data_IF_057988261051
#
_entry.id   IF_057988261051
#
_cell.length_a   1.000
_cell.length_b   1.000
_cell.length_c   1.000
_cell.angle_alpha   90.00
_cell.angle_beta   90.00
_cell.angle_gamma   90.00
#
_symmetry.space_group_name_H-M   'P 1'
#
loop_
_entity.id
_entity.type
_entity.pdbx_description
1 polymer ?
#
# COMPACT_ATOMS: atom_id res chain seq x y z
N UNK A 1 -25.71 -22.24 0.27
CA UNK A 1 -26.59 -22.78 -1.25
C UNK A 1 -28.25 -21.69 -1.39
N UNK A 2 -28.77 -21.82 -0.30
CA UNK A 2 -30.31 -20.86 -0.77
C UNK A 2 -30.21 -18.95 -0.41
N UNK A 3 -28.73 -19.19 0.29
CA UNK A 3 -28.39 -17.69 0.33
C UNK A 3 -27.51 -16.75 -0.26
N UNK A 4 -27.14 -17.77 -1.56
CA UNK A 4 -26.07 -17.48 -2.77
C UNK A 4 -27.03 -16.88 -3.50
N UNK A 5 -27.93 -17.79 -3.57
CA UNK A 5 -28.98 -17.87 -5.00
C UNK A 5 -29.78 -16.38 -4.52
N UNK A 6 -30.17 -15.72 -3.33
CA UNK A 6 -30.61 -15.10 -3.31
C UNK A 6 -30.26 -13.75 -3.10
N UNK A 7 -28.87 -13.60 -3.15
CA UNK A 7 -27.85 -12.43 -3.28
C UNK A 7 -27.66 -11.98 -4.29
N UNK A 8 -28.15 -13.24 -5.50
CA UNK A 8 -27.73 -12.94 -6.86
C UNK A 8 -28.71 -12.62 -7.64
N UNK A 9 -30.41 -12.91 -7.46
CA UNK A 9 -31.49 -12.35 -7.65
C UNK A 9 -31.46 -10.92 -7.22
N UNK A 10 -31.58 -10.42 -6.22
CA UNK A 10 -32.21 -9.39 -5.39
C UNK A 10 -30.51 -8.04 -6.17
N UNK A 11 -29.75 -8.48 -5.73
CA UNK A 11 -28.73 -7.37 -6.06
C UNK A 11 -27.23 -8.49 -6.97
N UNK A 12 -27.53 -8.26 -8.37
CA UNK A 12 -26.93 -8.79 -9.39
C UNK A 12 -25.80 -7.93 -9.50
N UNK A 13 -25.54 -6.82 -9.46
CA UNK A 13 -24.26 -6.38 -9.47
C UNK A 13 -23.75 -5.32 -8.40
N UNK A 14 -23.87 -6.44 -7.23
CA UNK A 14 -22.94 -6.07 -5.47
C UNK A 14 -21.95 -6.98 -6.26
N UNK A 15 -20.37 -6.76 -6.36
CA UNK A 15 -19.20 -7.32 -6.06
C UNK A 15 -18.94 -8.15 -4.81
N UNK A 16 -19.41 -8.75 -4.61
CA UNK A 16 -19.22 -9.80 -3.61
C UNK A 16 -17.95 -10.45 -2.77
N UNK A 17 -17.08 -9.41 -3.19
CA UNK A 17 -15.32 -9.41 -2.91
C UNK A 17 -15.24 -8.67 -1.75
N UNK A 18 -14.47 -8.82 -0.74
CA UNK A 18 -13.85 -7.87 0.42
C UNK A 18 -13.36 -6.47 -1.03
N UNK A 19 -13.57 -5.44 -0.28
CA UNK A 19 -12.99 -4.36 -0.78
C UNK A 19 -11.93 -3.30 0.09
N UNK A 20 -10.74 -3.34 -0.65
CA UNK A 20 -9.82 -2.79 0.63
C UNK A 20 -9.50 -1.03 -0.28
N UNK A 21 -9.52 -0.08 0.50
CA UNK A 21 -8.78 0.80 -0.21
C UNK A 21 -7.64 0.92 0.77
N UNK A 22 -6.60 1.24 -0.25
CA UNK A 22 -4.65 1.77 0.44
C UNK A 22 -4.58 3.23 -0.21
N UNK A 23 -3.59 4.01 0.96
CA UNK A 23 -3.90 5.14 0.79
C UNK A 23 -1.77 5.32 0.44
N UNK A 24 -1.16 5.81 -0.62
CA UNK A 24 0.03 6.36 -0.04
C UNK A 24 0.58 7.62 -0.34
N UNK A 25 1.38 8.20 -0.12
CA UNK A 25 2.03 9.51 -0.29
C UNK A 25 3.24 9.67 -1.53
N UNK A 26 3.89 8.41 -1.64
CA UNK A 26 4.70 8.35 -3.10
C UNK A 26 3.51 8.14 -4.44
N UNK A 27 3.02 9.21 -4.94
CA UNK A 27 2.26 8.84 -6.53
C UNK A 27 2.69 7.58 -7.14
N UNK A 28 4.73 7.72 -7.46
CA UNK A 28 5.32 7.14 -8.29
C UNK A 28 5.12 5.71 -7.59
N UNK A 29 5.06 4.98 -6.37
CA UNK A 29 4.32 4.18 -5.96
C UNK A 29 3.76 3.32 -5.93
N UNK A 30 2.45 4.21 -6.28
CA UNK A 30 0.87 3.67 -6.08
C UNK A 30 0.63 3.14 -8.07
N UNK A 31 1.64 3.85 -8.65
CA UNK A 31 1.39 3.97 -10.15
C UNK A 31 1.92 2.68 -10.50
N UNK A 32 3.23 2.33 -9.96
CA UNK A 32 3.85 1.30 -10.18
C UNK A 32 3.38 -0.24 -9.67
N UNK A 33 2.77 0.23 -8.83
CA UNK A 33 1.21 -1.13 -7.88
C UNK A 33 0.48 -1.35 -8.38
N UNK A 34 -0.04 -0.45 -9.27
CA UNK A 34 -1.40 -0.71 -9.63
C UNK A 34 -1.58 -0.39 -10.68
N UNK A 35 -0.74 -0.07 -11.88
CA UNK A 35 -1.53 0.56 -13.13
C UNK A 35 -1.38 -0.97 -14.06
N UNK A 36 -2.03 -0.80 -15.00
CA UNK A 36 -1.89 -2.21 -16.08
C UNK A 36 -0.99 -1.40 -17.26
N UNK A 37 0.42 -1.83 -16.77
CA UNK A 37 1.28 -2.11 -17.66
C UNK A 37 2.63 -2.65 -17.70
N UNK A 38 3.36 -2.96 -18.63
CA UNK A 38 4.34 -4.49 -18.36
C UNK A 38 5.35 -3.92 -17.64
N UNK A 39 5.90 -4.57 -16.71
CA UNK A 39 6.91 -4.23 -16.34
C UNK A 39 8.10 -4.93 -16.81
N UNK A 40 9.31 -3.70 -16.68
CA UNK A 40 10.98 -3.81 -17.02
C UNK A 40 11.56 -4.25 -16.34
N UNK A 41 12.57 -5.25 -16.29
CA UNK A 41 13.44 -5.65 -15.47
C UNK A 41 14.59 -4.51 -14.95
N UNK A 42 14.75 -3.57 -15.94
CA UNK A 42 14.88 -1.80 -15.43
C UNK A 42 14.36 -1.04 -15.02
N UNK A 43 13.54 -1.76 -14.18
CA UNK A 43 12.46 -0.87 -13.44
C UNK A 43 12.86 -0.48 -12.57
N UNK A 44 12.75 0.85 -11.44
CA UNK A 44 13.31 0.74 -10.11
C UNK A 44 12.40 -0.22 -9.41
N UNK A 45 13.25 -0.45 -8.37
CA UNK A 45 12.57 -1.74 -7.44
C UNK A 45 11.30 -3.19 -7.96
N UNK A 46 11.82 -3.77 -8.97
CA UNK A 46 11.28 -4.09 -10.25
C UNK A 46 11.00 -5.25 -9.15
N UNK A 47 11.88 -5.93 -8.19
CA UNK A 47 11.40 -7.36 -7.29
C UNK A 47 10.53 -6.61 -6.47
N UNK A 48 10.17 -5.93 -5.80
CA UNK A 48 9.85 -5.25 -4.88
C UNK A 48 8.07 -5.19 -5.79
N UNK A 49 8.08 -4.55 -6.98
CA UNK A 49 7.16 -4.35 -7.66
C UNK A 49 6.13 -5.53 -8.18
N UNK A 50 7.34 -6.41 -9.12
CA UNK A 50 6.20 -7.49 -8.82
C UNK A 50 5.78 -8.46 -7.77
N UNK A 51 6.44 -8.64 -6.76
CA UNK A 51 5.95 -9.24 -5.95
C UNK A 51 4.66 -8.49 -5.25
N UNK A 52 4.31 -7.14 -5.33
CA UNK A 52 3.11 -6.43 -5.16
C UNK A 52 2.33 -7.00 -5.97
N UNK A 53 2.96 -7.19 -7.14
CA UNK A 53 1.71 -7.63 -8.39
C UNK A 53 1.65 -8.82 -8.23
N UNK A 54 2.48 -9.77 -8.11
CA UNK A 54 1.48 -10.96 -7.67
C UNK A 54 0.59 -11.34 -6.38
N UNK A 55 0.75 -10.43 -5.23
CA UNK A 55 0.16 -10.58 -4.02
C UNK A 55 -0.87 -10.25 -4.27
N UNK A 56 -0.99 -8.90 -5.34
CA UNK A 56 -2.43 -8.15 -5.92
C UNK A 56 -3.37 -9.20 -6.67
N UNK A 57 -2.73 -10.15 -7.99
CA UNK A 57 -3.28 -10.59 -8.43
C UNK A 57 -3.74 -12.28 -8.36
N UNK A 58 -3.27 -12.70 -6.78
CA UNK A 58 -3.14 -13.68 -5.70
C UNK A 58 -4.69 -13.49 -5.07
N UNK A 59 -4.73 -12.30 -4.83
CA UNK A 59 -5.69 -11.97 -3.98
C UNK A 59 -7.12 -11.65 -3.98
N UNK A 60 -8.17 -12.74 -3.35
CA UNK A 60 -9.52 -12.52 -3.90
C UNK A 60 -10.17 -11.00 -3.22
N UNK A 61 -9.15 -10.20 -3.39
CA UNK A 61 -9.65 -8.63 -2.93
C UNK A 61 -9.90 -7.44 -4.41
N UNK A 62 -10.85 -6.75 -4.25
CA UNK A 62 -10.98 -5.77 -5.21
C UNK A 62 -10.32 -4.48 -4.03
N UNK A 63 -9.12 -3.89 -4.74
CA UNK A 63 -8.24 -2.91 -4.60
C UNK A 63 -8.40 -1.49 -4.90
N UNK A 64 -8.30 -0.73 -3.94
CA UNK A 64 -8.74 0.66 -4.63
C UNK A 64 -7.76 1.35 -3.90
N UNK A 65 -6.37 1.80 -4.97
CA UNK A 65 -5.09 2.84 -4.66
C UNK A 65 -5.97 3.93 -4.34
N UNK A 66 -5.01 5.20 -4.16
CA UNK A 66 -5.49 6.44 -3.87
C UNK A 66 -4.19 7.40 -3.93
N UNK A 67 -3.87 8.28 -4.32
CA UNK A 67 -2.81 9.03 -3.72
C UNK A 67 -2.98 10.05 -2.54
N UNK A 68 -2.47 10.38 -1.62
CA UNK A 68 -2.33 10.93 -0.85
C UNK A 68 -1.32 12.55 -0.59
N UNK A 69 -1.37 13.40 0.06
CA UNK A 69 -0.32 14.11 -0.05
C UNK A 69 0.59 13.97 1.38
N UNK A 70 1.93 13.56 0.94
CA UNK A 70 2.68 13.69 2.07
C UNK A 70 2.82 14.69 2.82
N UNK A 71 3.44 14.92 4.35
CA UNK A 71 4.07 16.35 4.87
C UNK A 71 2.99 17.65 5.02
N UNK A 72 1.77 17.45 5.00
CA UNK A 72 0.44 18.20 4.72
C UNK A 72 0.19 19.24 6.18
N UNK A 73 1.10 18.37 7.06
CA UNK A 73 1.61 19.07 8.41
C UNK A 73 2.17 20.38 8.62
N UNK A 74 2.82 20.53 7.59
CA UNK A 74 3.37 21.80 7.02
C UNK A 74 2.78 22.75 7.20
N UNK A 75 1.41 22.56 6.35
CA UNK A 75 0.95 23.77 4.79
C UNK A 75 0.07 23.86 6.38
N UNK A 76 -0.69 23.10 6.69
CA UNK A 76 -2.51 23.20 7.13
C UNK A 76 -2.13 22.19 8.56
N UNK A 77 -3.48 23.14 9.55
CA UNK A 77 -3.53 22.90 10.65
C UNK A 77 -3.94 21.33 10.79
N UNK A 78 -3.46 20.29 11.39
CA UNK A 78 -3.35 19.05 11.12
C UNK A 78 -5.18 18.93 11.82
N UNK A 79 -6.30 19.89 12.29
CA UNK A 79 -7.89 19.60 12.11
C UNK A 79 -8.64 19.71 10.91
N UNK A 80 -7.74 20.09 9.88
CA UNK A 80 -8.26 20.80 8.48
C UNK A 80 -7.90 19.36 7.66
N UNK A 81 -6.88 18.61 8.03
CA UNK A 81 -6.62 17.10 7.37
C UNK A 81 -8.02 16.23 6.84
N UNK A 82 -8.15 15.86 6.23
CA UNK A 82 -9.02 14.57 6.05
C UNK A 82 -8.54 13.31 6.44
N UNK A 83 -9.31 12.52 6.90
CA UNK A 83 -8.93 11.21 7.72
C UNK A 83 -7.44 10.33 7.34
N UNK A 84 -7.77 10.53 6.03
CA UNK A 84 -6.39 9.66 5.25
C UNK A 84 -5.29 10.41 5.72
N UNK A 85 -4.98 12.07 5.27
CA UNK A 85 -3.83 12.84 5.65
C UNK A 85 -3.59 11.99 6.90
N UNK A 86 -4.81 12.70 7.79
CA UNK A 86 -4.55 12.09 9.11
C UNK A 86 -3.44 11.13 9.68
N UNK A 87 -3.68 9.95 8.94
CA UNK A 87 -3.80 8.29 9.04
C UNK A 87 -1.99 8.23 8.54
N UNK A 88 -2.11 9.13 6.99
CA UNK A 88 -0.16 9.09 6.36
C UNK A 88 0.78 9.30 7.67
N UNK A 89 0.02 10.74 7.85
CA UNK A 89 1.29 11.49 8.95
C UNK A 89 1.37 10.44 10.36
N UNK A 90 0.60 9.73 10.77
CA UNK A 90 1.08 8.76 12.22
C UNK A 90 1.37 8.01 11.55
N UNK A 91 1.52 7.06 10.57
CA UNK A 91 1.62 5.97 9.98
C UNK A 91 3.46 6.32 9.82
N UNK A 92 4.16 7.47 8.81
CA UNK A 92 5.26 8.39 8.81
C UNK A 92 5.82 8.53 10.29
N UNK A 93 5.01 8.81 10.86
CA UNK A 93 5.76 8.90 12.86
C UNK A 93 6.19 7.72 13.18
N UNK A 94 5.20 6.61 12.66
CA UNK A 94 5.54 5.79 13.36
C UNK A 94 6.58 4.56 13.32
N UNK A 95 6.64 4.92 11.69
CA UNK A 95 7.99 4.36 10.89
C UNK A 95 8.99 5.09 11.32
N UNK A 96 9.26 6.48 11.51
CA UNK A 96 10.07 7.46 11.89
C UNK A 96 10.57 7.25 13.22
N UNK A 97 10.27 6.71 14.49
CA UNK A 97 10.27 6.10 15.40
C UNK A 97 10.81 5.26 15.58
N UNK A 98 10.05 3.78 14.85
CA UNK A 98 10.51 2.45 14.58
C UNK A 98 12.20 2.47 13.72
N UNK A 99 12.09 3.39 13.21
CA UNK A 99 13.75 3.35 12.48
C UNK A 99 14.65 3.99 13.51
N UNK A 100 14.35 4.79 14.79
CA UNK A 100 15.25 5.27 15.92
C UNK A 100 15.22 3.94 16.84
N UNK A 101 14.35 3.45 16.59
CA UNK A 101 14.95 2.10 17.43
C UNK A 101 15.62 0.95 16.67
N UNK A 102 15.52 0.99 15.58
CA UNK A 102 16.48 -0.17 14.96
C UNK A 102 17.80 0.72 14.95
N UNK A 103 18.33 2.32 15.04
CA UNK A 103 19.25 2.59 15.07
C UNK A 103 19.79 2.69 16.00
N UNK A 104 19.26 2.45 17.37
CA UNK A 104 19.31 2.07 18.61
C UNK A 104 20.49 1.41 18.77
N UNK A 105 19.32 0.07 18.51
CA UNK A 105 19.57 -1.47 18.79
C UNK A 105 20.51 -1.89 17.86
N UNK A 106 21.39 -0.72 17.01
CA UNK A 106 22.25 -1.35 15.92
C UNK A 106 21.74 -2.27 14.95
N UNK A 107 20.43 -2.13 14.63
CA UNK A 107 19.96 -3.65 13.72
C UNK A 107 19.15 -1.92 12.66
N UNK A 108 19.96 -2.21 11.51
CA UNK A 108 19.64 -1.18 10.44
C UNK A 108 18.57 -1.69 9.38
N UNK A 109 19.31 -2.91 9.56
CA UNK A 109 18.74 -4.00 9.03
C UNK A 109 17.68 -5.00 9.54
N UNK A 110 16.26 -4.54 9.17
CA UNK A 110 15.08 -5.29 10.07
C UNK A 110 15.74 -6.73 9.24
N UNK A 111 15.51 -7.82 9.50
CA UNK A 111 15.57 -9.21 8.89
C UNK A 111 14.00 -8.97 8.59
N UNK A 112 13.98 -8.72 6.99
CA UNK A 112 13.20 -9.19 6.03
C UNK A 112 13.05 -10.23 5.36
N UNK A 113 12.50 -11.19 5.40
CA UNK A 113 12.46 -12.66 5.06
C UNK A 113 11.84 -12.57 3.15
N UNK A 114 11.11 -11.68 3.16
CA UNK A 114 10.97 -10.94 1.70
C UNK A 114 11.46 -10.17 0.75
N UNK A 115 12.33 -9.44 1.41
CA UNK A 115 13.32 -8.70 0.40
C UNK A 115 14.57 -9.06 0.60
N UNK A 116 15.19 -10.22 -0.31
CA UNK A 116 16.13 -10.38 -0.25
C UNK A 116 17.69 -9.04 -0.54
N UNK A 117 18.30 -8.62 0.14
CA UNK A 117 19.13 -7.76 0.02
C UNK A 117 19.90 -7.92 -1.14
N UNK A 118 19.43 -6.64 -2.06
CA UNK A 118 20.01 -6.62 -3.23
C UNK A 118 21.29 -5.51 -2.62
N UNK A 119 22.57 -5.91 -3.30
CA UNK A 119 23.71 -4.79 -3.27
C UNK A 119 22.89 -3.79 -3.85
N UNK A 120 23.39 -2.17 -3.35
CA UNK A 120 23.65 -1.29 -4.34
C UNK A 120 23.69 -1.32 -5.21
N UNK A 121 23.61 -1.66 -6.66
CA UNK A 121 24.40 -1.07 -7.96
C UNK A 121 25.11 0.07 -7.84
#
# INVERSE_FOLDING_TARGET
MAVDWLLEQWFPNISIGPKVRIACDGLSAIEMAFEDRPLSPTDAQFDLVLSIWEAVLRSSVDWSPQHVYGHLDKSNLFDELSWWEKRNLEVDGMAVEYRKELETAHHLIAPNPRFFTELAA
#
